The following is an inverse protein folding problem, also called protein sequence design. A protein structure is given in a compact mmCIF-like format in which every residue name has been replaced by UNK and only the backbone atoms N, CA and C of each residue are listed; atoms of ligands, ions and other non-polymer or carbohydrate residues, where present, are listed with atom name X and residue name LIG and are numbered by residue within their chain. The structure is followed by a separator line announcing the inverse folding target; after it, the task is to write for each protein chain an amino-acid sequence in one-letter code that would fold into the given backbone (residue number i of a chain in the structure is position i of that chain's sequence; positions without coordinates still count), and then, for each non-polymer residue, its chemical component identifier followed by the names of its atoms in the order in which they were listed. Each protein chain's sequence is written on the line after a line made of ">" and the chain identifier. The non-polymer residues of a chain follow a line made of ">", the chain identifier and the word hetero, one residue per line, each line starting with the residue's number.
data_IF_749268724755
#
_entry.id   IF_749268724755
#
_cell.length_a   1.000
_cell.length_b   1.000
_cell.length_c   1.000
_cell.angle_alpha   90.00
_cell.angle_beta   90.00
_cell.angle_gamma   90.00
#
_symmetry.space_group_name_H-M   'P 1'
#
loop_
_entity.id
_entity.type
_entity.pdbx_description
1 polymer ?
#
# COMPACT_ATOMS: atom_id res chain seq x y z
N UNK A 1 17.12 -17.08 -0.55
CA UNK A 1 16.90 -15.78 -1.94
C UNK A 1 17.54 -16.72 -3.18
N UNK A 2 16.76 -16.87 -4.08
CA UNK A 2 17.13 -18.29 -5.18
C UNK A 2 18.21 -17.94 -6.31
N UNK A 3 19.02 -18.21 -6.42
CA UNK A 3 20.29 -17.98 -6.83
C UNK A 3 19.68 -17.61 -8.70
N UNK A 4 19.12 -18.73 -9.04
CA UNK A 4 18.63 -18.37 -10.42
C UNK A 4 17.89 -16.75 -10.88
N UNK A 5 17.03 -15.88 -9.68
CA UNK A 5 16.93 -14.55 -10.10
C UNK A 5 18.04 -13.25 -10.23
N UNK A 6 19.32 -14.11 -9.69
CA UNK A 6 20.52 -13.57 -10.26
C UNK A 6 20.89 -13.65 -11.85
N UNK A 7 20.90 -14.76 -12.01
CA UNK A 7 21.91 -15.54 -12.88
C UNK A 7 20.88 -15.52 -14.53
N UNK A 8 19.66 -15.48 -14.15
CA UNK A 8 18.78 -15.25 -15.37
C UNK A 8 18.08 -13.84 -15.76
N UNK A 9 18.51 -12.97 -14.59
CA UNK A 9 17.13 -11.64 -14.74
C UNK A 9 18.15 -10.51 -16.00
N UNK A 10 17.21 -10.33 -16.42
CA UNK A 10 17.01 -9.40 -17.75
C UNK A 10 16.84 -7.77 -17.89
N UNK A 11 17.47 -7.14 -17.79
CA UNK A 11 16.17 -5.62 -17.98
C UNK A 11 15.67 -5.86 -19.31
N UNK A 12 14.06 -5.16 -18.84
CA UNK A 12 13.20 -4.86 -19.75
C UNK A 12 13.10 -4.18 -20.38
N UNK A 13 12.91 -4.26 -22.04
CA UNK A 13 13.05 -2.99 -22.83
C UNK A 13 11.96 -2.05 -22.53
N UNK A 14 12.09 -1.14 -23.48
CA UNK A 14 11.71 0.48 -22.65
C UNK A 14 10.14 1.04 -23.17
N UNK A 15 9.79 -0.30 -24.06
CA UNK A 15 8.28 -0.41 -24.66
C UNK A 15 7.42 -1.38 -24.01
N UNK A 16 8.41 -2.47 -22.96
CA UNK A 16 7.75 -3.63 -22.41
C UNK A 16 6.26 -3.33 -21.48
N UNK A 17 5.60 -4.63 -22.16
CA UNK A 17 4.10 -3.98 -21.62
C UNK A 17 4.48 -4.48 -19.79
N UNK A 18 5.50 -5.34 -19.17
CA UNK A 18 5.73 -5.68 -17.72
C UNK A 18 6.58 -5.00 -17.20
N UNK A 19 7.03 -3.47 -17.90
CA UNK A 19 7.81 -2.07 -17.09
C UNK A 19 6.73 -1.86 -15.76
N UNK A 20 7.08 -1.16 -14.54
CA UNK A 20 6.32 -0.52 -13.31
C UNK A 20 5.55 0.63 -14.09
N UNK A 21 4.23 0.35 -13.70
CA UNK A 21 3.33 1.38 -13.67
C UNK A 21 3.67 2.85 -13.14
N UNK A 22 3.46 3.70 -13.86
CA UNK A 22 3.62 5.16 -12.96
C UNK A 22 2.96 5.04 -11.91
N UNK A 23 1.89 4.76 -11.43
CA UNK A 23 1.24 4.76 -9.93
C UNK A 23 1.80 4.18 -9.24
N UNK A 24 3.11 3.53 -9.77
CA UNK A 24 4.14 2.53 -8.30
C UNK A 24 5.05 2.69 -7.87
N UNK A 25 5.18 3.81 -9.26
CA UNK A 25 6.98 4.41 -9.76
C UNK A 25 7.69 5.27 -8.16
N UNK A 26 8.62 5.13 -7.99
CA UNK A 26 8.91 6.64 -7.73
C UNK A 26 8.79 7.12 -6.43
N UNK A 27 7.99 6.02 -5.41
CA UNK A 27 7.66 6.59 -4.18
C UNK A 27 8.29 5.78 -3.31
N UNK A 28 8.69 5.92 -1.82
CA UNK A 28 8.85 4.78 -0.87
C UNK A 28 7.59 3.99 -0.35
N UNK A 29 7.74 3.13 0.41
CA UNK A 29 6.64 2.63 0.32
C UNK A 29 5.43 3.14 1.91
N UNK A 30 6.17 3.84 2.58
CA UNK A 30 4.73 4.99 3.06
C UNK A 30 3.99 5.86 2.28
N UNK A 31 4.69 6.36 1.30
CA UNK A 31 3.96 7.11 0.73
C UNK A 31 2.85 6.29 -0.24
N UNK A 32 3.44 5.89 -0.74
CA UNK A 32 2.72 4.88 -1.66
C UNK A 32 1.26 4.07 -1.11
N UNK A 33 1.63 3.57 0.34
CA UNK A 33 0.65 3.35 1.11
C UNK A 33 -0.34 4.49 1.53
N UNK A 34 -0.24 5.69 1.73
CA UNK A 34 -1.07 7.17 2.00
C UNK A 34 -1.70 6.93 0.61
N UNK A 35 -0.97 6.92 -0.70
CA UNK A 35 -1.27 7.29 -1.87
C UNK A 35 -2.76 6.07 -1.85
N UNK A 36 -2.19 4.88 -2.29
CA UNK A 36 -3.09 3.60 -2.29
C UNK A 36 -4.47 3.70 -1.62
N UNK A 37 -4.41 3.81 -0.09
CA UNK A 37 -5.23 4.34 1.26
C UNK A 37 -6.57 5.25 0.61
N UNK A 38 -5.89 6.37 -0.07
CA UNK A 38 -6.85 7.32 -0.34
C UNK A 38 -7.46 6.95 -1.96
N UNK A 39 -6.92 5.99 -2.44
CA UNK A 39 -7.17 5.77 -3.70
C UNK A 39 -8.76 5.62 -3.90
N UNK A 40 -9.42 6.54 -5.38
CA UNK A 40 -10.85 5.99 -5.84
C UNK A 40 -10.95 4.67 -6.02
N UNK A 41 -12.37 3.68 -6.63
CA UNK A 41 -12.40 2.92 -7.59
C UNK A 41 -12.21 3.22 -8.74
N UNK A 42 -12.36 4.40 -9.90
CA UNK A 42 -12.05 5.12 -10.82
C UNK A 42 -10.75 5.39 -10.85
N UNK A 43 -9.97 5.68 -10.20
CA UNK A 43 -8.45 6.00 -10.00
C UNK A 43 -7.54 4.33 -10.13
N UNK A 44 -8.19 3.54 -9.33
CA UNK A 44 -7.78 2.06 -9.64
C UNK A 44 -8.32 1.48 -10.89
N UNK A 45 -9.12 1.75 -11.02
CA UNK A 45 -9.63 0.90 -12.89
C UNK A 45 -8.50 1.59 -13.96
N UNK A 46 -8.74 2.94 -13.56
CA UNK A 46 -7.63 3.39 -14.63
C UNK A 46 -6.24 3.34 -14.73
N UNK A 47 -5.97 2.94 -13.29
CA UNK A 47 -4.25 3.37 -12.81
C UNK A 47 -4.10 1.04 -13.81
N UNK A 48 -5.06 0.45 -13.33
CA UNK A 48 -4.47 -0.91 -13.59
C UNK A 48 -5.76 -1.83 -14.88
N UNK A 49 -5.71 -0.72 -15.43
CA UNK A 49 -6.53 -1.13 -16.87
C UNK A 49 -5.22 -2.63 -17.46
N UNK A 50 -6.30 -3.60 -18.06
CA UNK A 50 -5.48 -4.66 -18.20
C UNK A 50 -4.33 -5.20 -17.41
N UNK A 51 -4.16 -5.22 -16.17
CA UNK A 51 -3.32 -5.66 -15.27
C UNK A 51 -3.77 -6.63 -14.36
N UNK A 52 -2.76 -8.01 -13.70
CA UNK A 52 -3.10 -9.07 -12.98
C UNK A 52 -3.75 -8.66 -11.99
N UNK A 53 -3.33 -7.52 -11.44
CA UNK A 53 -3.77 -6.41 -10.03
C UNK A 53 -4.93 -6.56 -10.04
N UNK A 54 -6.09 -6.20 -11.00
CA UNK A 54 -7.47 -5.90 -10.60
C UNK A 54 -7.98 -7.53 -10.43
N UNK A 55 -7.49 -8.70 -9.98
CA UNK A 55 -7.84 -9.67 -9.20
C UNK A 55 -7.74 -9.39 -7.88
N UNK A 56 -7.18 -8.41 -7.36
CA UNK A 56 -6.92 -8.42 -5.83
C UNK A 56 -8.06 -6.99 -5.83
N UNK A 57 -8.04 -6.26 -6.20
CA UNK A 57 -9.86 -5.62 -6.02
C UNK A 57 -8.76 -3.82 -5.49
N UNK A 58 -9.82 -3.05 -5.66
CA UNK A 58 -9.27 -1.66 -4.51
C UNK A 58 -9.63 -1.57 -3.04
N UNK A 59 -10.41 -3.09 -2.68
CA UNK A 59 -10.35 -3.04 -1.12
C UNK A 59 -9.21 -3.91 -0.62
N UNK A 60 -8.44 -4.68 -1.84
CA UNK A 60 -7.37 -5.50 -1.41
C UNK A 60 -6.43 -4.94 -1.30
N UNK A 61 -6.32 -3.48 -2.08
CA UNK A 61 -5.20 -2.86 -1.94
C UNK A 61 -4.89 -2.13 -0.67
N UNK A 62 -6.31 -1.57 -0.41
CA UNK A 62 -6.32 -0.78 0.46
C UNK A 62 -6.18 -1.41 2.14
N UNK A 63 -6.70 -2.54 2.19
CA UNK A 63 -6.04 -3.55 3.42
C UNK A 63 -4.72 -3.56 3.54
N UNK A 64 -4.11 -3.79 2.19
CA UNK A 64 -2.66 -4.12 2.74
C UNK A 64 -2.26 -2.28 2.42
N UNK A 65 -2.36 -0.89 1.97
CA UNK A 65 -2.17 -0.11 2.18
C UNK A 65 -2.19 0.06 3.97
N UNK A 66 -3.31 0.18 4.42
CA UNK A 66 -3.73 0.00 5.96
C UNK A 66 -2.66 -0.83 6.61
N UNK A 67 -2.27 -2.38 6.28
CA UNK A 67 -1.38 -2.69 6.69
C UNK A 67 0.43 -2.24 6.89
N UNK A 68 0.53 -1.74 5.56
CA UNK A 68 1.95 -0.92 5.57
C UNK A 68 1.93 -0.33 6.07
N UNK A 69 1.19 1.16 6.51
CA UNK A 69 1.01 2.03 7.47
C UNK A 69 1.13 1.65 8.91
N UNK A 70 0.57 0.64 9.06
CA UNK A 70 0.29 -0.30 10.09
C UNK A 70 1.93 -0.71 10.81
N UNK A 71 2.46 -1.07 10.16
CA UNK A 71 4.06 -1.66 9.70
C UNK A 71 5.23 -0.56 10.38
N UNK A 72 5.14 0.43 9.15
CA UNK A 72 6.26 1.39 9.04
C UNK A 72 5.56 3.38 9.43
N UNK A 73 5.07 3.44 9.70
CA UNK A 73 3.86 4.45 10.03
C UNK A 73 4.05 5.12 10.82
N UNK A 74 4.30 6.72 11.09
CA UNK A 74 4.31 7.33 12.43
C UNK A 74 2.97 8.09 12.67
N UNK A 75 2.92 8.74 13.95
CA UNK A 75 1.86 9.62 14.13
C UNK A 75 1.09 10.54 12.77
N UNK A 76 2.06 11.14 11.93
CA UNK A 76 1.49 11.61 11.03
C UNK A 76 0.85 11.06 9.38
N UNK A 77 0.62 9.56 9.94
CA UNK A 77 -0.42 8.57 9.32
C UNK A 77 -1.67 8.17 10.29
N UNK A 78 -2.01 8.96 10.92
CA UNK A 78 -3.32 8.49 11.53
C UNK A 78 -4.26 9.28 11.31
N UNK A 79 -4.29 10.30 10.67
CA UNK A 79 -5.31 11.35 10.22
C UNK A 79 -6.06 10.23 8.92
N UNK A 80 -4.89 10.30 7.88
CA UNK A 80 -5.16 8.83 6.72
C UNK A 80 -5.91 7.58 7.15
N UNK A 81 -5.11 7.23 8.12
CA UNK A 81 -5.63 5.91 8.40
C UNK A 81 -7.36 6.25 9.43
N UNK A 82 -7.34 7.37 10.41
CA UNK A 82 -8.99 7.74 10.64
C UNK A 82 -9.72 8.03 9.62
N UNK A 83 -9.50 8.55 8.69
CA UNK A 83 -10.52 8.71 7.34
C UNK A 83 -10.93 7.00 6.90
N UNK A 84 -9.96 6.66 6.65
CA UNK A 84 -10.72 5.20 6.44
C UNK A 84 -10.88 4.41 7.26
N UNK A 85 -11.55 4.65 8.49
CA UNK A 85 -12.28 4.05 9.43
C UNK A 85 -13.42 4.09 8.82
N UNK A 86 -13.99 5.17 7.66
CA UNK A 86 -15.62 5.01 7.36
C UNK A 86 -15.35 5.03 5.95
N UNK A 87 -14.49 4.41 5.43
CA UNK A 87 -14.38 3.98 4.23
C UNK A 87 -15.37 2.65 3.99
N UNK A 88 -16.42 1.80 2.80
CA UNK A 88 -17.43 1.15 2.69
C UNK A 88 -17.12 -0.09 2.89
N UNK A 89 -16.17 -0.76 2.73
CA UNK A 89 -15.59 -1.61 2.49
C UNK A 89 -15.14 -2.49 4.76
N UNK A 90 -15.63 -3.28 4.85
CA UNK A 90 -15.63 -3.64 6.46
C UNK A 90 -14.14 -4.08 6.69
N UNK A 91 -13.10 -4.61 5.99
CA UNK A 91 -12.07 -5.03 5.72
C UNK A 91 -10.96 -4.03 5.74
N UNK A 92 -11.65 -2.68 4.96
CA UNK A 92 -10.39 -1.74 5.40
C UNK A 92 -10.43 -1.06 5.99
N UNK A 93 -11.88 -0.84 7.09
CA UNK A 93 -11.95 -0.15 8.26
C UNK A 93 -11.25 -1.22 9.00
N UNK A 94 -11.33 -2.53 9.29
CA UNK A 94 -10.47 -2.97 10.40
C UNK A 94 -9.18 -3.11 9.91
N UNK A 95 -8.80 -3.12 8.87
CA UNK A 95 -6.86 -2.52 8.96
C UNK A 95 -6.91 -1.72 9.21
N UNK A 96 -7.44 -0.37 8.96
CA UNK A 96 -7.76 1.06 9.57
C UNK A 96 -7.04 1.08 11.16
N UNK A 97 -8.21 0.92 11.65
CA UNK A 97 -7.91 0.50 13.43
C UNK A 97 -7.00 -0.32 13.92
N UNK A 98 -6.73 -1.71 13.26
CA UNK A 98 -5.22 -2.06 13.51
C UNK A 98 -4.29 -1.38 13.36
N UNK A 99 -3.86 -0.51 11.93
CA UNK A 99 -2.84 -0.22 11.58
C UNK A 99 -2.97 1.58 12.96
N UNK A 100 -4.03 2.30 12.85
CA UNK A 100 -3.88 3.10 14.21
C UNK A 100 -3.25 2.42 15.69
N UNK A 101 -3.38 1.52 16.13
CA UNK A 101 -3.28 0.61 17.70
C UNK A 101 -1.50 0.15 17.69
N UNK A 102 -1.27 -0.60 15.60
CA UNK A 102 0.15 -0.43 15.92
C UNK A 102 1.22 0.80 16.20
N UNK A 103 0.37 2.01 15.68
CA UNK A 103 1.64 3.21 15.55
C UNK A 103 1.57 3.70 16.71
N UNK A 104 0.08 3.76 17.78
CA UNK A 104 0.09 4.16 19.17
C UNK A 104 1.08 3.38 20.30
N UNK A 105 1.09 1.93 20.09
CA UNK A 105 2.22 1.12 20.50
C UNK A 105 3.50 1.02 20.23
N UNK A 106 4.10 1.33 19.04
CA UNK A 106 5.24 1.95 19.11
C UNK A 106 5.76 3.63 19.36
N UNK A 107 4.94 4.35 19.52
CA UNK A 107 5.01 5.35 19.87
C UNK A 107 5.36 5.49 21.54
N UNK A 108 4.17 4.80 22.12
CA UNK A 108 4.14 4.69 23.46
C UNK A 108 5.42 3.76 24.37
N UNK A 109 6.21 2.68 23.26
CA UNK A 109 7.07 2.07 23.15
C UNK A 109 8.71 3.05 22.95
N UNK A 110 8.34 3.95 22.32
CA UNK A 110 9.89 4.81 22.18
C UNK A 110 9.64 5.80 23.36
N UNK A 111 8.92 6.25 23.32
CA UNK A 111 8.78 6.71 24.60
C UNK A 111 9.04 6.53 26.20
N UNK A 112 9.52 5.28 26.44
CA UNK A 112 9.62 4.51 27.45
C UNK A 112 11.02 3.89 27.75
N UNK A 113 11.87 3.95 26.88
CA UNK A 113 12.95 3.46 27.03
C UNK A 113 14.52 4.58 26.55
#
# INVERSE_FOLDING_TARGET
>A
MCPWNVRFSRELAEDSPFKPRDVLRGRDARTLARELLAMSQEEFSAAFRKSPMKRAKLRGLKRNAAAVLGNVGSGDDVDVLTRALDDEEPLVREHAAWAISQIARRISSSAAG
#
